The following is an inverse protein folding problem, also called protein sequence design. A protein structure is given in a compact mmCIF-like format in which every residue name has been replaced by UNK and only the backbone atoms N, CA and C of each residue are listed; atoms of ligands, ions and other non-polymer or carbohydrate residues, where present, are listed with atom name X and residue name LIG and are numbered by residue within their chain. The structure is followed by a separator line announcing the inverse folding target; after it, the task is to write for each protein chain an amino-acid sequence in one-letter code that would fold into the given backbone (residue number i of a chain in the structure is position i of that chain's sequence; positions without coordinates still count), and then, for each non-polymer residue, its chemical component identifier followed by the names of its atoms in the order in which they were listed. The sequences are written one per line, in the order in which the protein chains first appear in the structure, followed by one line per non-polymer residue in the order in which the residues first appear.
data_IF_813080399415
#
_entry.id   IF_813080399415
#
_cell.length_a   1.000
_cell.length_b   1.000
_cell.length_c   1.000
_cell.angle_alpha   90.00
_cell.angle_beta   90.00
_cell.angle_gamma   90.00
#
_symmetry.space_group_name_H-M   'P 1'
#
loop_
_entity.id
_entity.type
_entity.pdbx_description
1 polymer ?
#
# COMPACT_ATOMS: atom_id res chain seq x y z
N UNK A 1 17.86 -11.05 2.79
CA UNK A 1 17.53 -11.74 4.40
C UNK A 1 16.63 -10.35 5.11
N UNK A 2 15.74 -10.57 5.97
CA UNK A 2 15.16 -9.47 6.33
C UNK A 2 15.95 -8.60 7.55
N UNK A 3 16.84 -8.82 7.95
CA UNK A 3 18.04 -7.73 8.16
C UNK A 3 18.66 -7.10 7.33
N UNK A 4 18.70 -7.85 5.75
CA UNK A 4 19.48 -6.37 4.76
C UNK A 4 18.75 -5.70 4.19
N UNK A 5 17.26 -5.85 4.85
CA UNK A 5 16.47 -4.58 4.21
C UNK A 5 16.06 -3.98 4.78
N UNK A 6 15.96 -4.22 6.45
CA UNK A 6 15.75 -3.41 7.60
C UNK A 6 16.83 -3.17 8.39
N UNK A 7 17.85 -3.09 8.22
CA UNK A 7 18.56 -3.15 8.89
C UNK A 7 19.09 -3.75 10.35
N UNK A 8 18.05 -4.46 10.98
CA UNK A 8 17.59 -5.01 11.75
C UNK A 8 17.06 -6.00 11.80
N UNK A 9 17.93 -7.35 12.89
CA UNK A 9 17.67 -8.65 13.37
C UNK A 9 16.23 -9.21 13.82
N UNK A 10 14.94 -8.56 13.72
CA UNK A 10 14.07 -8.31 14.87
C UNK A 10 12.88 -9.02 14.13
N UNK A 11 13.25 -9.93 12.82
CA UNK A 11 12.29 -10.98 12.43
C UNK A 11 11.24 -11.41 13.56
N UNK A 12 11.99 -12.20 14.39
CA UNK A 12 11.42 -12.58 15.55
C UNK A 12 10.41 -11.81 16.24
N UNK A 13 10.83 -11.23 16.60
CA UNK A 13 9.88 -10.04 17.54
C UNK A 13 8.60 -9.60 16.20
N UNK A 14 8.69 -9.44 15.39
CA UNK A 14 7.64 -9.20 13.99
C UNK A 14 6.56 -10.12 14.00
N UNK A 15 6.77 -11.50 13.81
CA UNK A 15 6.50 -12.52 14.13
C UNK A 15 5.68 -12.63 15.71
N UNK A 16 5.90 -12.26 16.31
CA UNK A 16 5.30 -12.65 18.04
C UNK A 16 4.66 -11.35 17.93
N UNK A 17 4.85 -10.04 17.24
CA UNK A 17 3.87 -9.22 17.17
C UNK A 17 2.40 -9.32 16.53
N UNK A 18 2.49 -10.15 15.56
CA UNK A 18 1.92 -10.92 14.51
C UNK A 18 0.95 -11.76 14.74
N UNK A 19 1.44 -12.38 15.97
CA UNK A 19 0.43 -13.71 16.88
C UNK A 19 0.04 -13.28 17.62
N UNK A 20 0.62 -12.06 18.38
CA UNK A 20 -0.25 -11.53 19.73
C UNK A 20 -1.70 -10.65 18.79
N UNK A 21 -1.36 -10.07 17.54
CA UNK A 21 -2.56 -9.07 17.17
C UNK A 21 -3.44 -10.37 16.97
N UNK A 22 -3.54 -11.55 16.15
CA UNK A 22 -4.16 -12.24 16.05
C UNK A 22 -5.10 -13.08 17.03
N UNK A 23 -4.24 -13.40 18.35
CA UNK A 23 -4.25 -13.85 19.58
C UNK A 23 -6.17 -12.67 20.09
N UNK A 24 -5.06 -11.17 19.89
CA UNK A 24 -6.22 -10.21 20.65
C UNK A 24 -7.47 -9.85 19.37
N UNK A 25 -7.75 -10.78 18.41
CA UNK A 25 -8.56 -10.96 17.61
C UNK A 25 -8.68 -10.00 16.50
N UNK A 26 -7.58 -9.21 16.46
CA UNK A 26 -7.67 -8.10 15.31
C UNK A 26 -7.38 -8.25 14.03
N UNK A 27 -8.21 -8.17 13.03
CA UNK A 27 -8.19 -8.27 11.41
C UNK A 27 -6.43 -8.13 10.76
N UNK A 28 -5.59 -8.91 10.80
CA UNK A 28 -3.86 -8.32 10.35
C UNK A 28 -4.54 -8.20 9.22
N UNK A 29 -3.44 -7.31 8.61
CA UNK A 29 -3.42 -7.43 7.08
C UNK A 29 -1.48 -7.45 7.27
N UNK A 30 -0.67 -8.12 6.11
CA UNK A 30 1.13 -8.23 5.81
C UNK A 30 1.12 -7.50 4.31
N UNK A 31 1.79 -6.45 4.22
CA UNK A 31 2.03 -6.25 2.90
C UNK A 31 3.55 -6.55 3.06
N UNK A 32 3.46 -6.33 1.72
CA UNK A 32 5.04 -7.08 0.56
C UNK A 32 4.72 -6.31 -0.09
N UNK A 33 6.10 -5.30 -0.68
CA UNK A 33 6.25 -4.94 -1.60
C UNK A 33 6.89 -5.30 -2.70
N UNK A 34 6.87 -5.65 -3.99
CA UNK A 34 7.34 -6.36 -4.90
C UNK A 34 8.56 -6.04 -5.76
N UNK A 35 9.32 -5.41 -5.15
CA UNK A 35 10.51 -4.94 -5.24
C UNK A 35 11.49 -5.94 -6.43
N UNK A 36 12.53 -5.84 -7.09
CA UNK A 36 13.12 -6.36 -7.91
C UNK A 36 13.91 -7.34 -7.05
N UNK A 37 14.09 -8.98 -7.45
CA UNK A 37 15.12 -9.91 -6.74
C UNK A 37 14.12 -10.23 -5.44
N UNK A 38 12.70 -9.56 -5.17
CA UNK A 38 11.92 -10.48 -4.24
C UNK A 38 11.65 -12.01 -5.07
N UNK A 39 11.24 -12.58 -5.63
CA UNK A 39 11.09 -13.97 -6.35
C UNK A 39 11.04 -14.82 -5.69
N UNK A 40 11.76 -15.23 -4.84
CA UNK A 40 11.72 -16.26 -3.77
C UNK A 40 11.58 -15.82 -2.86
N UNK A 41 10.78 -14.63 -2.39
CA UNK A 41 9.94 -14.38 -0.99
C UNK A 41 8.86 -14.54 -1.15
N UNK A 42 8.26 -14.37 -2.50
CA UNK A 42 6.35 -14.13 -2.58
C UNK A 42 5.88 -15.11 -1.92
N UNK A 43 6.37 -16.76 -2.32
CA UNK A 43 5.71 -17.97 -1.41
C UNK A 43 6.21 -18.08 0.25
N UNK A 44 7.39 -18.07 0.49
CA UNK A 44 7.36 -17.59 1.91
C UNK A 44 6.21 -16.60 2.50
N UNK A 45 6.21 -15.86 1.78
CA UNK A 45 5.24 -14.48 2.81
C UNK A 45 3.92 -15.31 2.69
N UNK A 46 3.56 -15.66 1.00
CA UNK A 46 2.40 -16.09 0.71
C UNK A 46 1.75 -17.18 1.62
N UNK A 47 2.88 -17.62 2.07
CA UNK A 47 2.48 -18.86 2.99
C UNK A 47 1.64 -18.84 4.20
N UNK A 48 2.11 -17.43 4.90
CA UNK A 48 1.91 -17.07 5.98
C UNK A 48 0.04 -16.65 6.61
N UNK A 49 -0.61 -16.44 5.17
CA UNK A 49 -2.08 -16.80 4.87
C UNK A 49 -2.20 -18.53 4.54
N UNK A 50 -1.89 -19.02 4.55
CA UNK A 50 -1.84 -20.87 5.11
C UNK A 50 -1.54 -20.71 6.51
N UNK A 51 -1.21 -20.65 6.89
CA UNK A 51 -0.88 -21.00 8.35
C UNK A 51 -1.69 -20.08 9.31
N UNK A 52 -1.98 -19.07 9.25
CA UNK A 52 -2.69 -17.91 10.03
C UNK A 52 -3.86 -17.30 9.47
N UNK A 53 -4.48 -16.84 9.69
CA UNK A 53 -6.21 -16.18 9.49
C UNK A 53 -5.47 -14.96 8.89
N UNK A 54 -5.01 -14.29 8.21
CA UNK A 54 -3.88 -13.41 7.84
C UNK A 54 -3.83 -12.72 6.49
N UNK A 55 -4.87 -11.43 5.82
CA UNK A 55 -4.35 -11.69 4.68
C UNK A 55 -2.79 -10.61 4.14
N UNK A 56 -2.58 -11.56 3.36
CA UNK A 56 -1.18 -10.89 2.64
C UNK A 56 -1.57 -10.49 1.50
N UNK A 57 -0.54 -8.84 1.42
CA UNK A 57 -1.20 -8.01 0.19
C UNK A 57 0.23 -7.89 -0.72
N UNK A 58 0.12 -8.00 -1.93
CA UNK A 58 0.83 -7.71 -2.58
C UNK A 58 0.84 -6.32 -3.42
N UNK A 59 2.10 -5.44 -3.18
CA UNK A 59 1.76 -4.35 -3.35
C UNK A 59 3.18 -4.07 -5.05
N UNK A 60 2.27 -3.56 -5.67
CA UNK A 60 3.21 -3.19 -7.05
C UNK A 60 3.96 -2.02 -6.54
N UNK A 61 5.29 -1.85 -7.14
CA UNK A 61 6.20 -0.47 -6.99
C UNK A 61 5.37 0.34 -8.07
N UNK A 62 5.51 1.51 -6.92
CA UNK A 62 5.19 2.59 -7.53
C UNK A 62 6.21 3.51 -7.43
N UNK A 63 6.72 3.95 -9.02
CA UNK A 63 7.85 5.28 -9.05
C UNK A 63 8.31 6.59 -8.73
N UNK A 64 7.91 6.06 -7.14
CA UNK A 64 8.25 7.42 -6.25
C UNK A 64 9.63 6.92 -5.70
N UNK A 65 10.12 8.04 -5.25
CA UNK A 65 11.68 7.91 -4.71
C UNK A 65 12.40 6.69 -4.96
N UNK A 66 12.51 6.06 -4.05
CA UNK A 66 13.53 4.41 -4.13
C UNK A 66 12.55 4.02 -5.37
N UNK A 67 11.69 4.18 -5.45
CA UNK A 67 10.84 3.06 -6.47
C UNK A 67 11.09 3.72 -8.02
N UNK A 68 11.37 4.67 -8.09
CA UNK A 68 11.58 5.45 -8.91
C UNK A 68 12.99 4.89 -10.16
N UNK A 69 13.72 4.69 -9.56
CA UNK A 69 14.79 3.61 -10.40
C UNK A 69 14.30 1.86 -10.39
N UNK A 70 13.78 1.29 -9.26
CA UNK A 70 13.41 0.30 -9.03
C UNK A 70 12.08 -0.51 -10.24
N UNK A 71 12.91 -1.42 -11.27
CA UNK A 71 11.80 -2.28 -11.77
C UNK A 71 11.46 -2.95 -10.87
N UNK A 72 10.20 -2.94 -10.29
CA UNK A 72 9.55 -4.21 -9.67
C UNK A 72 9.89 -5.58 -9.89
N UNK A 73 9.36 -6.32 -9.04
CA UNK A 73 8.37 -7.81 -9.19
C UNK A 73 6.80 -7.87 -9.94
N UNK A 74 6.67 -8.20 -11.10
CA UNK A 74 5.13 -7.40 -11.62
C UNK A 74 3.94 -8.68 -10.86
N UNK A 75 2.89 -8.00 -10.67
CA UNK A 75 1.77 -8.85 -9.61
C UNK A 75 1.79 -10.35 -10.56
N UNK A 76 1.37 -9.87 -11.76
CA UNK A 76 1.40 -10.80 -13.04
C UNK A 76 2.09 -12.55 -12.96
N UNK A 77 3.36 -11.64 -12.57
CA UNK A 77 4.42 -12.76 -12.11
C UNK A 77 4.27 -13.77 -11.36
N UNK A 78 4.37 -12.22 -9.97
CA UNK A 78 4.11 -12.98 -8.58
C UNK A 78 2.54 -13.77 -8.35
N UNK A 79 1.38 -13.65 -9.25
CA UNK A 79 0.29 -14.64 -8.91
C UNK A 79 0.81 -16.01 -9.77
N UNK A 80 1.67 -15.79 -10.83
CA UNK A 80 1.70 -17.06 -11.95
C UNK A 80 2.42 -17.77 -10.36
N UNK A 81 3.26 -17.42 -9.30
CA UNK A 81 4.06 -18.41 -8.75
C UNK A 81 3.20 -18.81 -8.10
N UNK A 82 2.25 -18.03 -7.47
CA UNK A 82 1.01 -18.42 -6.36
C UNK A 82 0.18 -19.77 -6.85
N UNK A 83 -0.01 -19.56 -8.40
CA UNK A 83 -1.24 -20.41 -9.17
C UNK A 83 -0.62 -21.99 -9.14
N UNK A 84 0.97 -21.60 -9.33
CA UNK A 84 1.97 -23.22 -9.29
C UNK A 84 1.95 -23.84 -7.82
N UNK A 85 1.37 -22.90 -6.98
CA UNK A 85 1.18 -23.48 -5.29
C UNK A 85 -0.10 -24.43 -5.25
N UNK A 86 -0.98 -23.12 -5.71
CA UNK A 86 -2.45 -23.04 -5.66
C UNK A 86 -3.29 -23.18 -6.59
N UNK A 87 -3.23 -23.79 -7.23
CA UNK A 87 -4.22 -24.03 -8.85
C UNK A 87 -5.74 -23.20 -7.70
N UNK A 88 -6.30 -23.52 -7.35
CA UNK A 88 -7.68 -23.16 -6.74
C UNK A 88 -7.80 -21.76 -6.19
N UNK A 89 -6.44 -20.89 -6.78
CA UNK A 89 -6.51 -19.37 -6.39
C UNK A 89 -7.17 -19.05 -7.40
N UNK A 90 -8.52 -18.04 -7.02
CA UNK A 90 -9.41 -17.21 -7.30
C UNK A 90 -9.73 -15.94 -7.07
N UNK A 91 -10.14 -15.29 -7.75
CA UNK A 91 -10.78 -13.74 -7.48
C UNK A 91 -11.87 -14.00 -6.34
N UNK A 92 -11.75 -13.30 -5.59
CA UNK A 92 -12.96 -13.44 -4.58
C UNK A 92 -13.56 -11.20 -4.69
N UNK A 93 -14.63 -11.45 -4.44
CA UNK A 93 -15.86 -10.19 -4.27
C UNK A 93 -15.78 -9.93 -2.93
N UNK A 94 -14.41 -9.64 -2.25
CA UNK A 94 -14.95 -9.29 -0.65
C UNK A 94 -14.48 -8.14 -0.48
N UNK A 95 -15.19 -7.26 0.62
CA UNK A 95 -14.10 -5.87 1.00
C UNK A 95 -14.00 -6.44 2.50
N UNK A 96 -12.36 -6.14 2.20
CA UNK A 96 -11.95 -6.31 3.62
C UNK A 96 -11.08 -4.83 4.37
N UNK A 97 -11.79 -3.97 4.15
CA UNK A 97 -11.58 -2.47 4.74
C UNK A 97 -11.60 -1.48 3.66
N UNK A 98 -11.07 -0.47 3.96
CA UNK A 98 -11.39 0.76 2.84
C UNK A 98 -10.07 1.35 1.85
N UNK A 99 -9.85 -0.69 1.80
CA UNK A 99 -7.84 -0.17 0.82
C UNK A 99 -8.50 -0.91 -0.75
N UNK A 100 -7.67 -0.25 -1.70
CA UNK A 100 -7.78 -0.52 -3.15
C UNK A 100 -7.56 -2.07 -3.34
N UNK A 101 -7.27 -2.99 -2.57
CA UNK A 101 -6.54 -4.08 -2.37
C UNK A 101 -7.88 -5.11 -3.19
N UNK A 102 -7.42 -5.54 -4.08
CA UNK A 102 -8.75 -6.85 -4.43
C UNK A 102 -7.70 -8.29 -4.09
N UNK A 103 -8.51 -8.99 -4.17
CA UNK A 103 -8.37 -10.44 -3.07
C UNK A 103 -8.77 -11.71 -4.09
N UNK A 104 -7.88 -12.63 -3.83
CA UNK A 104 -7.51 -13.56 -4.20
C UNK A 104 -8.07 -15.00 -2.92
N UNK A 105 -8.73 -16.01 -3.18
CA UNK A 105 -9.10 -17.29 -2.34
C UNK A 105 -8.42 -18.55 -2.73
N UNK A 106 -8.26 -19.39 -1.85
CA UNK A 106 -8.00 -21.02 -2.25
C UNK A 106 -8.32 -21.55 -0.85
N UNK A 107 -9.43 -22.88 -1.11
CA UNK A 107 -9.64 -23.39 0.13
C UNK A 107 -8.53 -23.93 0.75
N UNK A 108 -6.98 -23.29 0.76
CA UNK A 108 -5.56 -24.31 1.24
C UNK A 108 -5.69 -22.74 2.49
N UNK A 109 -6.26 -21.53 2.08
CA UNK A 109 -5.79 -20.56 2.71
C UNK A 109 -6.76 -20.15 3.61
N UNK A 110 -6.37 -20.17 4.48
CA UNK A 110 -7.14 -19.58 6.04
C UNK A 110 -7.50 -18.05 5.92
N UNK A 111 -6.24 -17.02 4.96
CA UNK A 111 -7.07 -15.81 5.03
C UNK A 111 -6.69 -15.42 3.53
N UNK A 112 -6.66 -14.35 2.85
CA UNK A 112 -6.44 -13.82 1.50
C UNK A 112 -5.18 -13.61 1.39
N UNK A 113 -5.24 -13.71 -0.47
CA UNK A 113 -4.33 -12.95 -0.90
C UNK A 113 -4.80 -11.81 -1.63
N UNK A 114 -3.92 -10.13 -1.16
CA UNK A 114 -4.76 -9.39 -1.87
C UNK A 114 -2.97 -8.69 -3.21
N UNK A 115 -3.99 -7.77 -3.68
CA UNK A 115 -3.56 -7.33 -4.95
C UNK A 115 -3.58 -5.59 -4.75
N UNK A 116 -2.44 -5.08 -4.50
CA UNK A 116 -2.56 -3.31 -4.80
C UNK A 116 -1.16 -3.17 -5.98
N UNK A 117 -2.35 -2.86 -6.82
CA UNK A 117 -1.93 -2.78 -8.67
C UNK A 117 -2.10 -1.47 -8.99
N UNK A 118 -1.24 -0.63 -8.15
CA UNK A 118 -1.15 0.99 -8.66
C UNK A 118 -1.01 1.86 -9.93
N UNK A 119 -0.17 0.55 -10.68
CA UNK A 119 0.57 1.03 -11.68
C UNK A 119 -0.24 0.24 -12.90
N UNK A 120 -0.28 -0.95 -12.84
CA UNK A 120 -0.73 -1.71 -14.22
C UNK A 120 -2.72 -2.00 -13.61
N UNK A 121 -3.00 -1.86 -12.89
CA UNK A 121 -4.41 -1.92 -12.85
C UNK A 121 -5.20 -0.73 -11.84
N UNK A 122 -4.79 0.88 -12.51
CA UNK A 122 -4.70 1.88 -12.02
C UNK A 122 -6.66 2.02 -10.82
N UNK A 123 -6.55 2.21 -9.83
CA UNK A 123 -7.71 2.36 -9.23
C UNK A 123 -8.22 3.52 -8.76
N UNK A 124 -7.82 4.93 -9.38
CA UNK A 124 -8.05 5.78 -9.60
C UNK A 124 -9.50 6.30 -9.13
N UNK A 125 -9.91 6.24 -10.13
CA UNK A 125 -11.81 6.20 -9.88
C UNK A 125 -12.65 5.98 -8.51
N UNK A 126 -11.91 4.70 -7.98
CA UNK A 126 -12.46 4.45 -6.82
C UNK A 126 -11.46 4.65 -5.63
N UNK A 127 -10.58 5.22 -5.74
CA UNK A 127 -8.95 5.81 -4.80
C UNK A 127 -9.80 7.02 -3.96
N UNK A 128 -9.69 6.48 -2.10
CA UNK A 128 -10.70 7.29 -1.53
C UNK A 128 -8.94 7.88 -0.59
N UNK A 129 -8.10 7.66 -0.97
CA UNK A 129 -6.61 7.95 0.01
C UNK A 129 -6.49 9.76 -0.19
N UNK A 130 -6.49 10.32 0.89
CA UNK A 130 -5.59 11.21 0.70
C UNK A 130 -4.61 11.33 2.22
N UNK A 131 -3.47 12.35 1.96
CA UNK A 131 -2.67 12.35 2.80
C UNK A 131 -1.97 13.35 4.06
N UNK A 132 -1.74 13.33 4.63
CA UNK A 132 -1.37 14.55 5.16
C UNK A 132 0.46 14.23 6.17
N UNK A 133 1.17 15.38 5.19
CA UNK A 133 2.44 14.83 5.66
C UNK A 133 2.98 15.19 6.97
N UNK A 134 3.95 14.87 7.51
CA UNK A 134 4.13 15.33 8.60
C UNK A 134 4.87 16.97 8.93
N UNK A 135 4.83 17.61 7.56
CA UNK A 135 4.75 18.97 7.71
C UNK A 135 3.57 19.83 7.83
N UNK A 136 2.80 18.82 7.81
CA UNK A 136 1.38 19.42 7.86
C UNK A 136 0.46 20.05 6.05
N UNK A 137 1.24 19.37 5.07
CA UNK A 137 0.60 19.56 3.43
C UNK A 137 -0.13 18.46 3.33
N UNK A 138 -1.92 18.72 2.95
CA UNK A 138 -2.68 17.92 2.79
C UNK A 138 -2.38 17.56 1.38
N UNK A 139 -2.96 16.72 0.58
CA UNK A 139 -1.73 15.99 -0.62
C UNK A 139 -3.19 15.30 -0.81
N UNK A 140 -3.93 15.04 -1.92
CA UNK A 140 -5.04 15.25 -2.32
C UNK A 140 -4.54 13.29 -3.27
N UNK A 141 -3.39 13.24 -3.87
CA UNK A 141 -2.77 12.22 -4.55
C UNK A 141 -1.37 11.65 -4.44
N UNK A 142 -1.22 10.95 -3.72
CA UNK A 142 0.42 10.06 -4.15
C UNK A 142 2.05 10.81 -5.73
N UNK A 143 0.97 10.85 -6.37
CA UNK A 143 1.58 10.83 -7.84
C UNK A 143 2.53 12.75 -8.01
N UNK A 144 1.83 13.11 -7.23
CA UNK A 144 1.73 14.69 -7.11
C UNK A 144 2.37 15.53 -6.16
N UNK A 145 3.26 16.15 -5.83
CA UNK A 145 3.95 16.88 -5.31
C UNK A 145 3.07 18.11 -4.55
N UNK A 146 2.06 18.39 -5.22
CA UNK A 146 1.20 19.58 -4.40
C UNK A 146 0.35 19.39 -3.21
N UNK A 147 -0.28 20.40 -3.32
CA UNK A 147 -1.32 20.09 -2.03
C UNK A 147 -1.98 21.37 -1.10
N UNK A 148 -2.32 21.46 -0.23
CA UNK A 148 -2.79 22.38 0.76
C UNK A 148 -1.93 22.32 2.08
N UNK A 149 -1.53 23.27 2.45
CA UNK A 149 -0.46 23.48 3.25
C UNK A 149 -1.34 23.97 4.77
N UNK A 150 -1.90 23.15 5.71
CA UNK A 150 -2.82 23.06 6.68
C UNK A 150 -2.15 23.52 7.40
N UNK A 151 -0.92 23.51 7.76
CA UNK A 151 -0.03 24.48 9.09
C UNK A 151 0.08 25.91 8.69
N UNK A 152 0.18 26.01 7.48
CA UNK A 152 0.15 27.69 7.10
C UNK A 152 -1.23 28.21 7.19
N UNK A 153 -2.31 27.56 7.26
CA UNK A 153 -3.74 27.87 7.62
C UNK A 153 -3.73 28.01 8.80
N UNK A 154 -3.33 27.06 9.93
CA UNK A 154 -3.54 27.10 11.39
C UNK A 154 -2.98 28.30 11.91
N UNK A 155 -1.07 27.92 11.34
CA UNK A 155 -0.28 29.21 12.24
C UNK A 155 -0.90 30.97 11.70
N UNK A 156 -1.78 30.91 10.23
CA UNK A 156 -1.88 32.08 10.16
C UNK A 156 -2.93 32.33 10.67
N UNK A 157 -3.76 31.64 11.87
CA UNK A 157 -4.99 31.85 12.86
C UNK A 157 -6.25 31.54 12.02
N UNK A 158 -6.70 30.53 11.22
CA UNK A 158 -7.52 29.75 10.34
C UNK A 158 -8.35 29.28 11.52
N UNK A 159 -9.67 29.61 11.61
CA UNK A 159 -10.73 29.10 12.62
C UNK A 159 -10.91 27.19 11.78
N UNK A 160 -11.70 26.51 12.40
CA UNK A 160 -12.06 24.98 12.13
C UNK A 160 -12.75 25.29 10.77
N UNK A 161 -13.59 26.06 10.66
CA UNK A 161 -14.79 25.85 9.40
C UNK A 161 -13.48 26.42 8.55
N UNK A 162 -12.52 27.49 8.33
CA UNK A 162 -11.65 27.69 7.19
C UNK A 162 -10.71 26.59 6.74
N UNK A 163 -10.65 25.63 7.76
CA UNK A 163 -9.52 24.77 7.91
C UNK A 163 -10.32 23.06 7.03
N UNK A 164 -11.49 22.90 7.78
CA UNK A 164 -12.66 21.83 7.06
C UNK A 164 -12.76 22.70 5.38
N UNK A 165 -12.92 23.73 5.08
CA UNK A 165 -13.23 24.07 3.60
C UNK A 165 -12.27 23.95 2.86
N UNK A 166 -10.75 23.64 3.46
CA UNK A 166 -9.65 23.82 2.71
C UNK A 166 -9.38 22.27 2.27
N UNK A 167 -9.74 21.50 3.16
CA UNK A 167 -9.44 20.13 3.59
C UNK A 167 -10.29 19.69 2.14
N UNK A 168 -11.71 20.05 2.28
CA UNK A 168 -12.95 19.52 1.21
C UNK A 168 -12.58 19.59 0.26
N UNK A 169 -12.40 21.33 -0.25
CA UNK A 169 -11.41 21.86 -1.40
C UNK A 169 -10.70 20.77 -2.24
N UNK A 170 -9.37 20.41 -1.06
CA UNK A 170 -8.31 19.92 -1.90
C UNK A 170 -8.52 18.28 -1.88
N UNK A 171 -9.34 17.20 -1.40
CA UNK A 171 -10.36 16.39 -1.70
C UNK A 171 -11.01 16.47 -3.09
N UNK A 172 -12.00 17.38 -3.38
CA UNK A 172 -13.22 17.43 -4.71
C UNK A 172 -12.04 17.75 -5.58
N UNK A 173 -10.71 18.71 -5.45
CA UNK A 173 -10.11 18.91 -6.56
C UNK A 173 -9.02 17.62 -6.77
N UNK A 174 -9.27 16.68 -6.47
CA UNK A 174 -8.30 15.47 -6.39
C UNK A 174 -8.05 15.16 -7.80
N UNK A 175 -7.16 15.06 -8.31
CA UNK A 175 -6.88 14.56 -10.21
C UNK A 175 -7.59 12.86 -10.19
N UNK A 176 -8.08 13.29 -11.66
CA UNK A 176 -8.85 11.98 -12.04
C UNK A 176 -8.25 10.53 -12.00
N UNK A 177 -6.93 10.86 -12.35
CA UNK A 177 -5.58 9.63 -12.06
C UNK A 177 -4.34 10.24 -11.94
N UNK A 178 -3.64 9.11 -11.21
CA UNK A 178 -2.30 9.38 -11.12
C UNK A 178 -1.44 9.58 -12.77
N UNK A 179 -0.52 10.02 -12.44
CA UNK A 179 0.53 10.38 -13.35
C UNK A 179 1.82 8.77 -13.83
N UNK A 180 1.76 8.26 -13.32
CA UNK A 180 3.12 6.80 -13.59
C UNK A 180 3.34 6.41 -14.75
N UNK A 181 2.52 6.36 -15.29
CA UNK A 181 2.81 6.21 -16.81
C UNK A 181 3.01 7.39 -17.86
N UNK A 182 2.61 8.26 -17.91
CA UNK A 182 3.19 9.76 -18.37
C UNK A 182 4.72 10.39 -18.02
N UNK A 183 5.12 9.91 -17.02
CA UNK A 183 6.65 10.50 -16.74
C UNK A 183 6.54 11.91 -15.88
N UNK A 184 5.31 12.34 -15.76
CA UNK A 184 4.77 13.63 -14.99
C UNK A 184 5.14 13.60 -13.87
N UNK A 185 5.30 13.00 -13.18
CA UNK A 185 5.85 12.78 -11.47
C UNK A 185 6.31 13.72 -10.87
N UNK A 186 5.23 14.74 -9.92
CA UNK A 186 5.91 15.78 -9.39
C UNK A 186 6.28 15.82 -7.78
N UNK A 187 6.06 14.18 -7.36
CA UNK A 187 6.74 13.96 -5.97
C UNK A 187 7.72 13.59 -5.70
N UNK A 188 8.69 14.00 -5.44
CA UNK A 188 10.00 14.31 -5.34
C UNK A 188 10.50 13.97 -3.91
N UNK A 189 9.55 13.62 -2.33
CA UNK A 189 9.89 13.04 -1.77
C UNK A 189 10.00 11.66 -1.36
N UNK A 190 11.08 11.42 -0.69
CA UNK A 190 10.77 9.43 -0.16
C UNK A 190 9.27 9.07 0.46
N UNK A 191 8.76 7.92 0.17
CA UNK A 191 7.48 7.51 1.08
C UNK A 191 7.27 7.59 2.08
N UNK A 192 8.61 7.42 2.84
CA UNK A 192 8.45 7.49 4.56
C UNK A 192 8.03 9.37 4.75
N UNK A 193 8.35 10.28 4.13
CA UNK A 193 8.01 11.68 4.40
C UNK A 193 6.95 11.62 4.00
N UNK A 194 6.09 11.45 2.97
CA UNK A 194 4.85 11.90 2.77
C UNK A 194 3.72 10.71 2.97
N UNK A 195 4.05 10.14 4.44
CA UNK A 195 3.41 8.93 4.75
C UNK A 195 2.80 7.80 4.57
N UNK A 196 3.86 6.97 3.63
CA UNK A 196 3.67 5.95 2.99
C UNK A 196 4.78 5.02 3.48
#
# INVERSE_FOLDING_TARGET
TFQAITGFDQLGNVLAGLDASLAAGLHTKINFVLLAGCEGRVLPVAKLAQSRPVDVRFIEVMPIGAGAESRGFSPAEARKLLLAQWPDLHPVDEHRGNGPAHYDASARLLGRIGWIEAVSHAFCASCNRARVTSTGLLKPCLCYGEGTDLRALLRGGAGDAALEQAMAATIYEKPRSHCFGTGQITEQHVMAAIGG
#
